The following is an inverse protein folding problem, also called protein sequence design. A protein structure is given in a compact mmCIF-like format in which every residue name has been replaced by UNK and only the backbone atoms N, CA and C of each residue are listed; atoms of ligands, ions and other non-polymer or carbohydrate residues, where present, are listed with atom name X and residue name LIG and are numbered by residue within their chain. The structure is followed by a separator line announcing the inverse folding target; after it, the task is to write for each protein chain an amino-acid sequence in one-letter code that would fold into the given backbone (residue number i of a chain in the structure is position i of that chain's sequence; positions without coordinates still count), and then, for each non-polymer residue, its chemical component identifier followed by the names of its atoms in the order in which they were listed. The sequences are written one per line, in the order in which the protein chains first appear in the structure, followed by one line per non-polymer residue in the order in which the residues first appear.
data_IF_099957666901
#
_entry.id   IF_099957666901
#
_cell.length_a   1.000
_cell.length_b   1.000
_cell.length_c   1.000
_cell.angle_alpha   90.00
_cell.angle_beta   90.00
_cell.angle_gamma   90.00
#
_symmetry.space_group_name_H-M   'P 1'
#
loop_
_entity.id
_entity.type
_entity.pdbx_description
1 polymer ?
#
# COMPACT_ATOMS: atom_id res chain seq x y z
N UNK A 1 6.25 -24.69 -3.63
CA UNK A 1 5.66 -23.72 -2.99
C UNK A 1 4.10 -24.02 -2.18
N UNK A 2 3.62 -22.94 -1.44
CA UNK A 2 2.45 -22.52 -0.75
C UNK A 2 1.43 -22.32 -2.13
N UNK A 3 0.37 -22.00 -1.62
CA UNK A 3 -0.68 -21.68 -2.86
C UNK A 3 -0.42 -20.28 -2.80
N UNK A 4 -0.69 -19.56 -4.11
CA UNK A 4 -0.21 -18.40 -4.59
C UNK A 4 -2.03 -17.61 -4.67
N UNK A 5 -2.45 -16.78 -4.00
CA UNK A 5 -3.44 -15.81 -4.58
C UNK A 5 -2.77 -14.52 -4.91
N UNK A 6 -4.01 -13.73 -5.91
CA UNK A 6 -3.83 -12.53 -7.12
C UNK A 6 -4.96 -12.04 -6.66
N UNK A 7 -5.06 -10.38 -6.30
CA UNK A 7 -6.24 -9.47 -6.24
C UNK A 7 -5.65 -8.63 -6.97
N UNK A 8 -6.75 -7.91 -8.26
CA UNK A 8 -6.64 -6.75 -8.63
C UNK A 8 -7.31 -6.11 -8.61
N UNK A 9 -7.10 -4.68 -8.03
CA UNK A 9 -7.91 -3.44 -7.63
C UNK A 9 -7.70 -2.28 -8.27
N UNK A 10 -8.27 -1.48 -8.03
CA UNK A 10 -7.85 0.39 -8.53
C UNK A 10 -7.89 0.99 -7.59
N UNK A 11 -6.65 1.91 -7.68
CA UNK A 11 -6.07 2.72 -6.63
C UNK A 11 -4.73 1.83 -5.78
N UNK A 12 -3.90 2.45 -5.38
CA UNK A 12 -2.80 1.95 -4.31
C UNK A 12 -3.42 1.82 -3.01
N UNK A 13 -3.98 3.23 -3.01
CA UNK A 13 -4.40 3.43 -1.40
C UNK A 13 -5.50 1.85 -1.09
N UNK A 14 -6.11 1.73 -2.05
CA UNK A 14 -7.05 0.03 -1.99
C UNK A 14 -6.40 -1.03 -2.07
N UNK A 15 -4.80 -0.82 -2.85
CA UNK A 15 -4.46 -2.09 -2.73
C UNK A 15 -3.73 -2.34 -1.22
N UNK A 16 -3.09 -0.94 -0.69
CA UNK A 16 -2.60 -1.12 0.41
C UNK A 16 -3.69 -1.42 2.28
N UNK A 17 -4.60 -0.81 1.57
CA UNK A 17 -5.62 -1.87 2.86
C UNK A 17 -6.32 -3.06 2.33
N UNK A 18 -6.31 -3.48 1.03
CA UNK A 18 -6.87 -4.34 1.09
C UNK A 18 -4.97 -5.75 1.66
N UNK A 19 -4.34 -5.50 0.92
CA UNK A 19 -3.26 -6.59 1.43
C UNK A 19 -3.03 -6.48 3.39
N UNK A 20 -3.51 -5.25 3.96
CA UNK A 20 -3.40 -5.54 5.42
C UNK A 20 -4.80 -6.20 5.94
N UNK A 21 -5.79 -5.79 5.21
CA UNK A 21 -7.07 -6.91 5.58
C UNK A 21 -6.94 -8.65 5.15
N UNK A 22 -5.55 -8.97 4.24
CA UNK A 22 -5.61 -10.29 3.85
C UNK A 22 -4.73 -10.45 4.61
N UNK A 23 -3.80 -10.01 5.21
CA UNK A 23 -3.02 -10.48 6.27
C UNK A 23 -3.10 -10.37 8.08
N UNK A 24 -4.41 -9.97 8.40
CA UNK A 24 -4.97 -9.64 9.28
C UNK A 24 -6.18 -10.98 9.45
N UNK A 25 -6.76 -11.27 8.02
CA UNK A 25 -7.49 -12.07 8.30
C UNK A 25 -6.89 -13.69 8.11
N UNK A 26 -5.99 -13.88 7.72
CA UNK A 26 -5.44 -15.61 7.95
C UNK A 26 -3.84 -15.47 7.53
N UNK A 27 -3.21 -16.38 7.70
CA UNK A 27 -1.30 -16.42 7.75
C UNK A 27 -1.22 -16.72 6.74
N UNK A 28 -0.71 -15.30 6.01
CA UNK A 28 -0.74 -15.27 4.42
C UNK A 28 0.40 -14.06 4.35
N UNK A 29 1.61 -14.54 3.79
CA UNK A 29 2.78 -13.49 3.66
C UNK A 29 2.17 -12.66 1.92
N UNK A 30 2.46 -11.46 2.29
CA UNK A 30 2.48 -10.25 0.78
C UNK A 30 3.25 -10.03 0.27
N UNK A 31 3.53 -10.72 -0.43
CA UNK A 31 5.20 -11.24 -2.06
C UNK A 31 5.38 -10.17 -2.71
N UNK A 32 3.96 -9.48 -3.11
CA UNK A 32 4.35 -8.25 -4.01
C UNK A 32 3.35 -7.50 -4.41
N UNK A 33 3.74 -6.38 -4.92
CA UNK A 33 2.49 -5.46 -5.51
C UNK A 33 3.08 -5.09 -6.63
N UNK A 34 1.89 -5.37 -7.67
CA UNK A 34 2.47 -4.99 -9.28
C UNK A 34 1.42 -3.88 -9.64
N UNK A 35 1.78 -3.08 -10.53
CA UNK A 35 0.94 -2.11 -11.25
C UNK A 35 0.54 -2.23 -12.76
N UNK A 36 -0.77 -1.94 -13.23
CA UNK A 36 -0.51 -1.92 -14.49
C UNK A 36 -1.89 -0.61 -14.69
N UNK A 37 -2.29 0.29 -16.25
CA UNK A 37 -3.20 0.40 -16.34
C UNK A 37 -4.27 0.09 -16.51
N UNK A 38 -5.65 0.74 -16.03
CA UNK A 38 -6.59 0.24 -17.04
C UNK A 38 -6.56 0.89 -18.29
N UNK A 39 -7.28 0.77 -19.34
CA UNK A 39 -8.01 0.46 -21.03
C UNK A 39 -8.93 1.64 -20.83
N UNK A 40 -9.97 1.64 -20.08
CA UNK A 40 -11.19 2.18 -20.09
C UNK A 40 -10.89 3.43 -19.63
N UNK A 41 -11.21 4.81 -20.35
CA UNK A 41 -11.03 6.18 -19.71
C UNK A 41 -12.13 6.68 -18.69
N UNK A 42 -12.57 5.79 -18.71
CA UNK A 42 -14.16 6.09 -16.99
C UNK A 42 -13.70 4.79 -15.68
N UNK A 43 -12.55 4.36 -15.99
CA UNK A 43 -12.48 3.78 -13.93
C UNK A 43 -11.72 4.62 -13.33
N UNK A 44 -12.55 4.30 -12.26
CA UNK A 44 -12.51 4.62 -11.13
C UNK A 44 -11.60 5.38 -10.31
N UNK A 45 -10.13 5.12 -11.34
CA UNK A 45 -8.76 5.42 -10.87
C UNK A 45 -7.37 5.28 -11.99
N UNK A 46 -6.78 5.64 -12.36
CA UNK A 46 -6.17 5.43 -13.50
C UNK A 46 -4.71 4.68 -13.54
N UNK A 47 -5.09 3.80 -12.26
CA UNK A 47 -3.99 2.74 -11.66
C UNK A 47 -4.78 1.20 -11.25
N UNK A 48 -4.50 0.27 -12.01
CA UNK A 48 -4.89 -0.57 -11.54
C UNK A 48 -3.29 -1.40 -10.52
N UNK A 49 -3.22 -2.11 -9.29
CA UNK A 49 -2.79 -2.48 -8.51
C UNK A 49 -3.30 -4.17 -8.45
N UNK A 50 -2.13 -4.85 -8.65
CA UNK A 50 -2.11 -6.31 -8.27
C UNK A 50 -1.83 -6.58 -6.69
N UNK A 51 -2.33 -7.68 -5.65
CA UNK A 51 -1.64 -7.84 -4.57
C UNK A 51 -1.19 -9.21 -4.91
N UNK A 52 -0.63 -9.43 -4.31
CA UNK A 52 -0.07 -11.14 -4.59
C UNK A 52 0.75 -11.21 -2.96
N UNK A 53 -0.41 -13.02 -2.80
CA UNK A 53 -0.15 -13.04 -1.31
C UNK A 53 0.47 -14.68 -1.38
N UNK A 54 1.32 -15.35 -0.54
CA UNK A 54 1.35 -16.72 -0.40
C UNK A 54 1.24 -17.36 1.28
N UNK A 55 0.56 -17.83 1.24
CA UNK A 55 0.09 -19.45 2.23
C UNK A 55 -0.21 -20.67 2.24
N UNK A 56 -1.24 -21.15 2.96
CA UNK A 56 -1.76 -22.52 2.54
C UNK A 56 -2.99 -21.98 1.70
N UNK A 57 -3.24 -23.17 0.98
CA UNK A 57 -4.78 -23.29 0.13
C UNK A 57 -5.49 -22.31 0.96
N UNK A 58 -5.90 -23.18 2.40
CA UNK A 58 -6.95 -22.39 3.42
C UNK A 58 -6.74 -20.83 3.59
N UNK A 59 -5.84 -20.59 4.29
CA UNK A 59 -5.32 -18.98 4.36
C UNK A 59 -5.38 -18.24 3.43
N UNK A 60 -4.74 -18.43 2.25
CA UNK A 60 -4.75 -17.60 1.15
C UNK A 60 -6.38 -17.27 0.48
N UNK A 61 -7.45 -18.30 0.77
CA UNK A 61 -8.82 -18.34 0.19
C UNK A 61 -9.41 -17.51 1.73
N UNK A 62 -9.23 -17.29 2.49
CA UNK A 62 -10.05 -16.40 3.80
C UNK A 62 -9.33 -15.12 3.65
N UNK A 63 -7.69 -15.22 2.72
CA UNK A 63 -7.24 -13.85 2.93
C UNK A 63 -7.85 -13.48 1.33
N UNK A 64 -8.04 -14.04 0.49
CA UNK A 64 -8.90 -13.15 -0.87
C UNK A 64 -10.09 -12.90 -0.87
N UNK A 65 -11.01 -14.09 0.12
CA UNK A 65 -12.17 -13.59 0.49
C UNK A 65 -12.25 -11.95 1.07
N UNK A 66 -11.31 -11.39 2.32
CA UNK A 66 -11.78 -10.70 2.83
C UNK A 66 -10.97 -9.54 1.94
N UNK A 67 -10.40 -9.78 1.26
CA UNK A 67 -9.85 -8.57 0.31
C UNK A 67 -10.80 -8.43 -0.53
N UNK A 68 -11.30 -9.03 -1.34
CA UNK A 68 -12.45 -8.85 -2.36
C UNK A 68 -13.49 -8.02 -1.16
N UNK A 69 -14.48 -8.95 -0.57
CA UNK A 69 -15.47 -8.40 -0.20
C UNK A 69 -14.88 -6.83 0.49
N UNK A 70 -13.79 -6.10 1.21
CA UNK A 70 -13.14 -4.87 0.95
C UNK A 70 -13.31 -3.82 -0.07
N UNK A 71 -13.20 -4.56 -1.15
CA UNK A 71 -12.44 -3.95 -2.22
C UNK A 71 -13.88 -3.77 -3.13
N UNK A 72 -15.53 -4.58 -3.05
CA UNK A 72 -16.29 -4.87 -3.76
C UNK A 72 -17.04 -3.74 -2.95
N UNK A 73 -17.04 -3.71 -1.68
CA UNK A 73 -17.43 -2.12 -1.03
C UNK A 73 -17.13 -1.04 -1.14
N UNK A 74 -15.47 -1.20 -1.47
CA UNK A 74 -15.26 0.00 -2.49
C UNK A 74 -15.90 0.81 -3.76
N UNK A 75 -16.23 -0.07 -4.49
CA UNK A 75 -16.45 -0.08 -5.40
C UNK A 75 -14.86 -0.02 -6.62
N UNK A 76 -13.69 -1.07 -6.22
CA UNK A 76 -12.34 -0.99 -6.48
C UNK A 76 -12.21 -2.19 -7.27
N UNK A 77 -13.09 -2.94 -6.91
CA UNK A 77 -12.71 -4.74 -7.50
C UNK A 77 -12.53 -5.24 -8.81
N UNK A 78 -11.31 -5.84 -9.07
CA UNK A 78 -11.68 -5.90 -10.39
C UNK A 78 -11.71 -7.40 -10.99
N UNK A 79 -10.78 -8.26 -10.42
CA UNK A 79 -10.99 -10.14 -10.53
C UNK A 79 -9.81 -9.95 -9.17
N UNK A 80 -10.22 -11.73 -8.88
CA UNK A 80 -9.63 -11.82 -8.25
C UNK A 80 -9.50 -13.39 -8.43
N UNK A 81 -8.28 -14.11 -8.01
CA UNK A 81 -7.62 -16.00 -8.17
C UNK A 81 -7.11 -16.26 -7.51
N UNK A 82 -7.10 -17.49 -7.25
CA UNK A 82 -6.10 -18.62 -6.04
C UNK A 82 -5.60 -19.64 -7.28
N UNK A 83 -4.48 -19.61 -7.26
CA UNK A 83 -3.53 -20.83 -7.64
C UNK A 83 -3.02 -22.03 -6.21
N UNK A 84 -3.52 -23.21 -6.29
CA UNK A 84 -3.25 -23.45 -4.77
C UNK A 84 -2.10 -24.19 -4.75
N UNK A 85 -1.87 -24.72 -6.29
CA UNK A 85 -0.32 -25.34 -6.35
C UNK A 85 0.47 -25.07 -7.68
N UNK A 86 0.83 -23.31 -7.74
CA UNK A 86 1.75 -23.04 -8.66
C UNK A 86 2.56 -23.55 -8.88
N UNK A 87 3.00 -23.76 -10.13
CA UNK A 87 4.01 -24.34 -11.00
C UNK A 87 5.05 -23.49 -10.79
N UNK A 88 6.86 -24.08 -10.61
CA UNK A 88 7.46 -23.24 -10.68
C UNK A 88 7.77 -22.08 -11.38
N UNK A 89 7.42 -22.01 -12.49
CA UNK A 89 7.59 -20.97 -13.64
C UNK A 89 6.72 -19.83 -12.91
N UNK A 90 5.72 -20.17 -12.63
CA UNK A 90 4.38 -18.96 -11.96
C UNK A 90 4.65 -18.85 -10.91
N UNK A 91 6.07 -19.80 -9.75
CA UNK A 91 6.27 -18.79 -8.76
C UNK A 91 7.02 -17.66 -9.47
N UNK A 92 8.32 -17.82 -10.01
CA UNK A 92 8.67 -16.85 -10.75
C UNK A 92 8.15 -15.86 -10.73
N UNK A 93 7.33 -15.79 -11.62
CA UNK A 93 6.56 -14.83 -12.06
C UNK A 93 5.81 -14.10 -11.78
N UNK A 94 5.41 -14.66 -10.13
CA UNK A 94 5.08 -14.24 -8.95
C UNK A 94 5.72 -12.78 -8.60
N UNK A 95 7.08 -13.07 -8.47
CA UNK A 95 7.97 -12.33 -8.08
C UNK A 95 8.74 -11.29 -9.16
N UNK A 96 8.46 -11.33 -9.95
CA UNK A 96 9.15 -10.54 -11.38
C UNK A 96 8.43 -9.42 -11.67
N UNK A 97 7.38 -9.32 -12.05
CA UNK A 97 6.65 -7.95 -11.92
C UNK A 97 6.65 -7.06 -10.42
N UNK A 98 7.13 -7.17 -9.15
CA UNK A 98 6.99 -5.95 -8.14
C UNK A 98 7.60 -4.39 -8.34
N UNK A 99 6.70 -3.81 -7.80
CA UNK A 99 7.20 -2.45 -8.10
C UNK A 99 8.02 -2.13 -6.96
N UNK A 100 8.44 -2.90 -6.06
CA UNK A 100 10.05 -2.58 -5.74
C UNK A 100 10.74 -2.97 -6.59
N UNK A 101 10.75 -3.45 -7.33
CA UNK A 101 12.01 -3.96 -7.80
C UNK A 101 12.28 -3.26 -9.19
N UNK A 102 13.84 -2.81 -9.27
CA UNK A 102 13.83 -1.77 -10.20
C UNK A 102 14.07 -3.34 -11.47
N UNK A 103 13.32 -2.75 -12.47
CA UNK A 103 13.10 -3.23 -13.18
C UNK A 103 14.71 -3.57 -14.23
N UNK A 104 15.32 -2.56 -14.15
CA UNK A 104 16.69 -2.42 -15.33
C UNK A 104 17.29 -2.30 -14.60
N UNK A 105 17.93 -2.86 -13.61
CA UNK A 105 19.04 -2.56 -12.69
C UNK A 105 19.08 -4.51 -12.16
N UNK A 106 18.28 -5.11 -12.55
CA UNK A 106 18.13 -6.77 -11.63
C UNK A 106 18.97 -6.78 -10.40
N UNK A 107 18.96 -5.75 -9.75
CA UNK A 107 19.27 -5.89 -7.99
C UNK A 107 17.73 -6.18 -7.27
N UNK A 108 17.39 -7.09 -6.54
CA UNK A 108 16.71 -7.02 -5.40
C UNK A 108 17.10 -5.70 -4.51
N UNK A 109 16.10 -4.70 -4.25
CA UNK A 109 16.40 -3.48 -3.00
C UNK A 109 17.08 -4.34 -2.23
N UNK A 110 17.85 -3.77 -1.25
CA UNK A 110 18.72 -4.56 0.10
C UNK A 110 17.25 -4.54 0.81
N UNK A 111 16.49 -3.77 0.87
CA UNK A 111 15.39 -4.05 1.65
C UNK A 111 14.89 -5.30 1.66
N UNK A 112 14.65 -5.63 0.81
CA UNK A 112 13.76 -7.44 0.54
C UNK A 112 14.65 -8.22 0.89
N UNK A 113 15.96 -8.50 1.44
CA UNK A 113 16.44 -9.10 1.90
C UNK A 113 16.68 -9.14 3.16
N UNK A 114 16.08 -8.72 3.94
CA UNK A 114 16.53 -8.37 5.55
C UNK A 114 15.54 -7.32 6.43
N UNK A 115 14.24 -7.23 5.40
CA UNK A 115 12.80 -6.71 6.79
C UNK A 115 12.80 -7.56 6.88
N UNK A 116 12.75 -7.81 7.97
CA UNK A 116 12.16 -8.63 9.54
C UNK A 116 10.98 -7.72 9.57
N UNK A 117 9.56 -8.20 9.58
CA UNK A 117 8.96 -7.56 9.82
C UNK A 117 8.78 -7.11 11.53
N UNK A 118 8.34 -5.85 12.50
CA UNK A 118 8.74 -5.31 13.52
C UNK A 118 8.57 -6.52 14.74
N UNK A 119 9.10 -6.64 15.20
CA UNK A 119 8.98 -8.15 16.32
C UNK A 119 7.72 -7.15 17.25
N UNK A 120 7.92 -5.81 17.81
CA UNK A 120 7.10 -4.99 18.53
C UNK A 120 5.71 -4.83 17.77
N UNK A 121 4.71 -4.66 17.91
CA UNK A 121 3.79 -3.73 17.47
C UNK A 121 4.13 -2.94 17.03
N UNK A 122 3.90 -1.84 15.37
CA UNK A 122 4.64 -0.50 15.16
C UNK A 122 3.86 0.60 15.61
N UNK A 123 2.92 0.27 17.00
CA UNK A 123 2.39 1.57 18.03
C UNK A 123 1.73 2.86 17.61
N UNK A 124 1.65 2.78 16.16
CA UNK A 124 1.35 4.17 15.72
C UNK A 124 0.29 3.51 14.74
N UNK A 125 -0.73 4.08 13.97
CA UNK A 125 -1.39 4.31 12.82
C UNK A 125 -0.38 4.62 11.22
N UNK A 126 -1.11 4.58 10.29
CA UNK A 126 -0.56 5.02 8.57
C UNK A 126 -2.29 5.73 8.00
N UNK A 127 -1.90 6.59 7.74
CA UNK A 127 -2.90 7.76 7.02
C UNK A 127 -2.05 7.42 5.42
N UNK A 128 -2.88 7.15 4.38
CA UNK A 128 -2.92 7.03 2.99
C UNK A 128 -3.58 8.44 2.11
N UNK A 129 -2.41 9.26 1.21
CA UNK A 129 -3.39 10.29 0.61
C UNK A 129 -2.85 9.59 -0.84
N UNK A 130 -3.70 9.44 -2.18
CA UNK A 130 -3.56 9.27 -3.22
C UNK A 130 -4.07 10.31 -3.74
N UNK A 131 -3.52 11.46 -4.71
CA UNK A 131 -3.44 12.31 -5.77
C UNK A 131 -3.08 12.23 -6.42
N UNK A 132 -3.78 13.23 -7.70
CA UNK A 132 -3.14 13.76 -9.35
C UNK A 132 -2.29 14.90 -8.84
N UNK A 133 -0.84 14.65 -9.41
CA UNK A 133 -0.03 15.61 -9.10
C UNK A 133 0.78 15.72 -8.34
N UNK A 134 2.86 16.09 -8.22
CA UNK A 134 3.51 16.33 -7.65
C UNK A 134 3.09 17.50 -6.77
N UNK A 135 2.84 18.88 -7.06
CA UNK A 135 2.49 20.25 -6.98
C UNK A 135 1.18 19.67 -5.74
N UNK A 136 0.16 18.87 -6.40
CA UNK A 136 -0.82 18.42 -5.16
C UNK A 136 -0.30 18.33 -4.15
N UNK A 137 0.41 17.10 -4.48
CA UNK A 137 1.39 16.35 -3.36
C UNK A 137 2.10 16.88 -2.13
N UNK A 138 2.65 18.21 -2.81
CA UNK A 138 3.17 18.72 -1.83
C UNK A 138 2.47 19.88 -1.12
N UNK A 139 1.18 20.57 -1.43
CA UNK A 139 0.60 20.78 -0.93
C UNK A 139 -0.18 20.17 0.05
N UNK A 140 -0.28 19.20 -0.02
CA UNK A 140 -1.36 17.86 0.57
C UNK A 140 -0.15 17.56 1.73
N UNK A 141 0.81 17.16 1.30
CA UNK A 141 1.53 16.69 2.43
C UNK A 141 2.08 17.82 3.52
N UNK A 142 2.57 19.26 3.32
CA UNK A 142 2.11 20.12 4.21
C UNK A 142 1.31 20.73 4.92
N UNK A 143 0.00 20.64 4.35
CA UNK A 143 -1.25 20.77 5.20
C UNK A 143 -1.46 19.93 6.22
N UNK A 144 -0.89 18.34 5.48
CA UNK A 144 -1.08 17.09 6.75
C UNK A 144 0.22 17.56 8.25
N UNK A 145 1.29 17.85 7.94
CA UNK A 145 2.31 17.83 8.97
C UNK A 145 1.83 18.82 9.17
N UNK A 146 1.30 20.20 8.95
CA UNK A 146 1.22 21.08 9.82
C UNK A 146 -0.19 21.21 10.81
N UNK A 147 -1.33 19.75 10.75
CA UNK A 147 -2.19 20.24 11.16
C UNK A 147 -2.45 19.31 12.18
N UNK A 148 -1.16 18.55 11.79
CA UNK A 148 -1.15 17.35 13.16
C UNK A 148 0.49 16.36 13.01
N UNK A 149 0.56 16.02 14.26
CA UNK A 149 1.48 15.37 14.64
C UNK A 149 1.90 14.08 13.70
N UNK A 150 2.31 13.92 12.61
CA UNK A 150 2.12 13.05 11.74
C UNK A 150 3.94 13.22 10.79
N UNK A 151 4.37 12.09 10.23
CA UNK A 151 5.59 12.11 9.64
C UNK A 151 5.51 11.47 8.44
N UNK A 152 6.05 11.89 7.31
CA UNK A 152 6.33 11.13 6.00
C UNK A 152 6.97 9.92 5.97
N UNK A 153 5.90 8.40 6.00
CA UNK A 153 6.69 6.91 5.91
C UNK A 153 7.32 6.83 5.01
N UNK A 154 6.26 7.13 3.75
CA UNK A 154 6.65 6.92 2.33
C UNK A 154 6.01 7.73 1.50
N UNK A 155 6.28 7.77 -0.01
CA UNK A 155 6.18 8.42 -0.98
C UNK A 155 5.93 7.44 -2.32
N UNK A 156 5.24 7.11 -2.83
CA UNK A 156 4.95 6.70 -4.09
C UNK A 156 5.00 7.52 -5.40
N UNK A 157 5.73 7.69 -5.97
CA UNK A 157 5.52 8.82 -7.28
C UNK A 157 5.71 7.60 -8.64
N UNK A 158 6.24 6.53 -8.83
CA UNK A 158 6.60 5.98 -9.87
C UNK A 158 5.27 5.09 -10.26
N UNK A 159 3.65 5.20 -9.80
CA UNK A 159 3.05 4.57 -10.41
C UNK A 159 2.93 4.84 -11.42
N UNK A 160 2.91 6.02 -12.12
CA UNK A 160 2.47 6.54 -13.77
C UNK A 160 0.92 7.55 -13.30
N UNK A 161 0.14 7.50 -14.44
CA UNK A 161 -0.65 8.65 -14.29
C UNK A 161 -0.61 9.67 -13.70
N UNK A 162 0.49 10.53 -13.53
CA UNK A 162 0.76 11.74 -12.34
C UNK A 162 0.25 10.99 -11.26
N UNK A 163 0.15 9.83 -10.74
CA UNK A 163 -0.56 9.97 -9.29
C UNK A 163 0.93 9.86 -8.35
N UNK A 164 0.51 10.36 -7.47
CA UNK A 164 1.55 10.90 -5.93
C UNK A 164 0.68 9.67 -4.52
N UNK A 165 1.15 8.63 -4.22
CA UNK A 165 0.60 8.17 -2.65
C UNK A 165 1.55 8.21 -1.65
N UNK A 166 1.50 9.37 -0.74
CA UNK A 166 1.59 9.83 0.56
C UNK A 166 1.28 8.62 1.62
N UNK A 167 1.99 8.22 2.24
CA UNK A 167 2.07 7.23 3.63
C UNK A 167 2.80 8.21 4.58
N UNK A 168 1.26 8.71 5.41
CA UNK A 168 1.89 9.52 6.90
C UNK A 168 1.97 7.95 7.89
N UNK A 169 2.24 8.53 8.96
CA UNK A 169 2.38 7.90 10.35
C UNK A 169 2.50 8.81 11.54
N UNK A 170 1.54 8.06 12.70
CA UNK A 170 1.20 8.97 13.70
C UNK A 170 0.10 8.14 14.79
N UNK A 171 -0.30 8.95 15.35
CA UNK A 171 -1.54 8.55 16.46
C UNK A 171 -2.68 8.35 15.72
N UNK A 172 -3.79 7.64 15.69
CA UNK A 172 -4.73 7.36 15.10
C UNK A 172 -5.72 8.99 14.62
N UNK A 173 -5.64 9.57 15.86
CA UNK A 173 -6.02 10.90 15.77
C UNK A 173 -5.58 11.98 14.62
N UNK A 174 -4.09 12.39 15.09
CA UNK A 174 -3.51 12.59 14.08
C UNK A 174 -3.49 12.24 12.31
N UNK A 175 -3.11 10.98 12.95
CA UNK A 175 -3.34 10.32 11.58
C UNK A 175 -4.81 11.16 10.56
N UNK A 176 -6.30 11.12 11.12
CA UNK A 176 -7.16 11.51 10.56
C UNK A 176 -7.33 13.01 10.38
N UNK A 177 -6.67 13.77 11.17
CA UNK A 177 -6.77 15.11 11.53
C UNK A 177 -5.92 15.31 9.69
N UNK A 178 -4.35 14.82 9.60
CA UNK A 178 -3.87 14.93 8.73
C UNK A 178 -4.37 14.60 7.54
N UNK A 179 -4.98 13.25 6.98
CA UNK A 179 -5.76 13.26 6.12
C UNK A 179 -6.94 14.66 5.70
N UNK A 180 -7.50 14.63 6.60
CA UNK A 180 -8.62 15.48 6.27
C UNK A 180 -7.97 16.55 5.68
N UNK A 181 -7.48 17.57 6.32
CA UNK A 181 -6.62 18.37 5.54
C UNK A 181 -5.28 18.87 5.00
N UNK A 182 -5.02 17.08 4.68
CA UNK A 182 -4.09 17.17 3.67
C UNK A 182 -5.25 16.70 2.19
N UNK A 183 -6.09 16.17 2.68
CA UNK A 183 -7.02 15.95 0.95
C UNK A 183 -7.58 17.46 0.99
N UNK A 184 -8.61 18.29 1.72
CA UNK A 184 -9.14 19.46 1.71
C UNK A 184 -8.38 20.39 1.06
N UNK A 185 -7.14 20.50 1.33
CA UNK A 185 -5.75 21.43 0.99
C UNK A 185 -5.47 21.21 -0.62
N UNK A 186 -5.40 19.87 -1.28
CA UNK A 186 -4.84 19.21 -2.13
C UNK A 186 -6.03 19.32 -2.77
N UNK A 187 -7.39 19.17 -3.14
CA UNK A 187 -8.35 18.88 -4.06
C UNK A 187 -8.30 20.06 -5.00
N UNK A 188 -8.32 21.04 -4.67
CA UNK A 188 -7.98 22.75 -5.47
C UNK A 188 -6.97 22.16 -6.53
N UNK A 189 -6.24 21.50 -6.03
CA UNK A 189 -4.93 21.91 -6.88
C UNK A 189 -4.58 20.58 -7.90
N UNK A 190 -5.32 19.00 -7.40
CA UNK A 190 -5.31 17.44 -7.99
C UNK A 190 -6.55 17.17 -7.27
N UNK A 191 -6.67 16.08 -8.34
CA UNK A 191 -7.68 15.01 -8.05
C UNK A 191 -7.29 14.33 -7.25
N UNK A 192 -8.00 14.00 -5.95
CA UNK A 192 -7.99 13.28 -4.54
C UNK A 192 -8.76 11.96 -5.02
N UNK A 193 -7.66 10.27 -5.56
CA UNK A 193 -8.46 9.27 -5.66
C UNK A 193 -8.59 8.34 -4.40
N UNK A 194 -7.84 8.57 -3.29
CA UNK A 194 -8.04 7.68 -2.08
C UNK A 194 -7.80 8.58 -1.25
N UNK A 195 -8.30 8.54 -0.17
CA UNK A 195 -7.99 8.61 1.46
C UNK A 195 -8.22 7.60 2.25
N UNK A 196 -7.21 7.18 3.23
CA UNK A 196 -7.59 6.13 4.19
C UNK A 196 -6.61 6.60 5.77
N UNK A 197 -7.62 5.50 6.72
CA UNK A 197 -6.70 5.24 7.96
C UNK A 197 -6.63 3.83 8.63
N UNK A 198 -5.20 3.47 8.37
CA UNK A 198 -4.71 1.81 9.24
C UNK A 198 -4.81 2.44 10.45
N UNK A 199 -5.55 1.68 11.37
CA UNK A 199 -5.24 2.19 12.62
C UNK A 199 -3.91 1.34 13.20
N UNK A 200 -3.49 0.48 13.20
CA UNK A 200 -2.97 -0.74 13.54
C UNK A 200 -2.44 -1.54 12.06
N UNK A 201 -1.47 -1.20 11.23
CA UNK A 201 -0.86 -1.73 10.16
C UNK A 201 -0.40 -3.21 10.59
N UNK A 202 -0.73 -4.22 9.77
CA UNK A 202 0.01 -5.61 9.70
C UNK A 202 0.97 -5.41 9.52
N UNK A 203 2.64 -6.59 9.83
CA UNK A 203 3.96 -6.13 9.85
C UNK A 203 4.14 -6.74 8.31
N UNK A 204 3.10 -7.88 7.49
CA UNK A 204 2.95 -7.85 6.45
C UNK A 204 2.71 -6.80 5.49
N UNK A 205 2.27 -5.35 6.03
CA UNK A 205 1.85 -4.68 5.03
C UNK A 205 3.39 -3.56 5.39
N UNK A 206 3.93 -3.17 6.87
CA UNK A 206 4.69 -2.67 6.89
C UNK A 206 6.18 -2.92 6.27
N UNK A 207 6.60 -3.78 5.95
CA UNK A 207 8.18 -4.02 4.90
C UNK A 207 8.11 -3.99 4.19
N UNK A 208 7.10 -3.06 3.28
CA UNK A 208 7.08 -2.45 1.92
C UNK A 208 7.47 -0.94 2.29
N UNK A 209 8.10 -0.51 3.62
CA UNK A 209 8.17 1.14 4.18
C UNK A 209 9.45 0.93 4.70
N UNK A 210 9.90 2.21 4.60
CA UNK A 210 11.05 2.61 5.48
C UNK A 210 10.56 2.83 7.15
N UNK A 211 11.06 2.04 7.72
CA UNK A 211 10.68 2.46 9.03
C UNK A 211 11.70 3.26 9.82
N UNK A 212 12.78 2.67 9.31
CA UNK A 212 14.00 3.91 10.01
C UNK A 212 13.72 5.41 10.27
N UNK A 213 13.13 5.84 8.77
CA UNK A 213 12.85 7.78 9.12
C UNK A 213 12.16 7.76 10.70
N UNK A 214 11.45 6.78 11.12
CA UNK A 214 10.81 6.76 12.19
C UNK A 214 11.61 7.01 13.67
N UNK A 215 13.15 6.56 13.31
CA UNK A 215 13.93 6.21 14.66
C UNK A 215 14.84 7.81 14.91
N UNK A 216 14.49 8.55 14.01
CA UNK A 216 15.63 9.49 14.16
C UNK A 216 15.88 9.68 15.25
N UNK A 217 17.04 10.15 16.03
CA UNK A 217 17.70 10.65 17.58
C UNK A 217 17.57 12.44 17.18
N UNK A 218 17.04 12.93 16.13
CA UNK A 218 16.78 14.41 15.74
C UNK A 218 15.74 14.87 17.04
N UNK A 219 14.87 14.04 17.33
CA UNK A 219 13.55 14.17 17.71
C UNK A 219 13.54 14.04 19.38
N UNK A 220 14.42 13.77 19.96
CA UNK A 220 14.46 13.91 21.41
C UNK A 220 14.92 14.96 22.13
N UNK A 221 15.20 15.93 20.70
CA UNK A 221 16.00 16.87 21.75
C UNK A 221 14.99 18.33 21.33
N UNK A 222 13.62 17.81 21.57
CA UNK A 222 12.70 18.71 21.02
C UNK A 222 11.83 19.17 22.39
#
# INVERSE_FOLDING_TARGET
MNALGLIEVYSFTTALCVADLMAKSADVKVIAFDRNRPFAPDAPAPLIMVVKVEGSVSAVKAAIEAGTQYAENKGRYIVSHIIARPDDSTEKMAYLMDINKDKFNKKFPKTMKGFEAPEAGFGKSIGILEISGFTASVVGLDAMCKAADVRLLHKEERLGGRLVTLVVAGSVSAVKAAIEHGSAAASPVGEVYGTECIASPHSELLKFFDLSILNDPSDEEK
#
